data_IF_343683654715
#
_entry.id   IF_343683654715
#
_cell.length_a   1.000
_cell.length_b   1.000
_cell.length_c   1.000
_cell.angle_alpha   90.00
_cell.angle_beta   90.00
_cell.angle_gamma   90.00
#
_symmetry.space_group_name_H-M   'P 1'
#
loop_
_entity.id
_entity.type
_entity.pdbx_description
1 polymer ?
#
# COMPACT_ATOMS: atom_id res chain seq x y z
N UNK A 1 3.38 -31.30 -13.15
CA UNK A 1 3.41 -30.59 -12.90
C UNK A 1 2.92 -28.87 -13.43
N UNK A 2 2.17 -28.36 -13.05
CA UNK A 2 1.94 -27.01 -14.41
C UNK A 2 2.61 -26.15 -14.12
N UNK A 3 3.15 -25.59 -14.89
CA UNK A 3 3.63 -24.00 -14.94
C UNK A 3 2.76 -23.15 -14.69
N UNK A 4 2.82 -21.87 -14.05
CA UNK A 4 2.30 -20.38 -14.05
C UNK A 4 2.96 -18.88 -14.71
N UNK A 5 2.23 -18.35 -15.00
CA UNK A 5 2.25 -17.14 -15.47
C UNK A 5 1.89 -15.79 -14.66
N UNK A 6 2.53 -15.15 -14.15
CA UNK A 6 1.84 -14.42 -13.50
C UNK A 6 2.64 -12.57 -13.95
N UNK A 7 1.33 -11.76 -13.90
CA UNK A 7 1.58 -10.61 -14.38
C UNK A 7 1.39 -9.17 -13.19
N UNK A 8 2.33 -9.14 -13.13
CA UNK A 8 2.81 -7.54 -12.03
C UNK A 8 2.15 -6.33 -12.39
N UNK A 9 1.68 -5.62 -11.91
CA UNK A 9 1.13 -4.14 -11.70
C UNK A 9 1.14 -3.37 -10.76
N UNK A 10 1.13 -1.95 -10.49
CA UNK A 10 0.89 -1.13 -9.32
C UNK A 10 0.38 0.04 -9.26
N UNK A 11 -0.27 0.75 -8.29
CA UNK A 11 -0.51 1.80 -7.80
C UNK A 11 0.13 2.78 -7.01
N UNK A 12 -0.27 3.71 -6.72
CA UNK A 12 0.31 4.88 -5.86
C UNK A 12 1.56 4.74 -5.37
N UNK A 13 2.39 4.38 -6.70
CA UNK A 13 3.96 4.38 -6.41
C UNK A 13 4.35 5.81 -6.20
N UNK A 14 5.17 6.10 -5.00
CA UNK A 14 5.92 7.20 -4.47
C UNK A 14 7.22 6.38 -4.20
N UNK A 15 8.01 7.12 -5.54
CA UNK A 15 9.22 6.63 -5.00
C UNK A 15 10.20 6.86 -4.05
N UNK A 16 10.45 7.56 -3.70
CA UNK A 16 10.32 8.91 -2.27
C UNK A 16 9.52 9.18 -1.59
N UNK A 17 9.23 8.44 -0.03
CA UNK A 17 8.49 9.22 0.99
C UNK A 17 9.16 9.89 1.98
N UNK A 18 8.56 11.65 2.13
CA UNK A 18 9.03 12.21 2.39
C UNK A 18 8.28 13.12 2.81
N UNK A 19 9.01 14.47 4.02
CA UNK A 19 8.13 15.43 4.66
C UNK A 19 8.88 16.78 4.22
N UNK A 20 8.29 17.54 3.60
CA UNK A 20 8.99 18.99 2.95
C UNK A 20 9.32 19.87 4.43
N UNK A 21 9.70 20.88 3.77
CA UNK A 21 10.01 21.99 4.41
C UNK A 21 8.87 22.89 5.52
N UNK A 22 7.68 22.62 5.19
CA UNK A 22 5.99 23.44 5.24
C UNK A 22 5.60 22.03 6.08
N UNK A 23 6.40 21.25 6.50
CA UNK A 23 5.29 19.67 7.56
C UNK A 23 4.61 18.89 6.13
N UNK A 24 4.57 19.51 5.01
CA UNK A 24 3.73 18.44 3.94
C UNK A 24 4.32 16.97 3.53
N UNK A 25 3.10 15.75 4.08
CA UNK A 25 3.78 14.99 3.65
C UNK A 25 3.29 14.64 2.03
N UNK A 26 3.96 14.18 1.62
CA UNK A 26 4.10 14.13 -0.09
C UNK A 26 2.74 12.63 -0.33
N UNK A 27 2.38 11.94 0.90
CA UNK A 27 1.42 11.09 0.85
C UNK A 27 0.00 11.35 1.39
N UNK A 28 0.40 12.39 2.15
CA UNK A 28 -1.35 13.29 2.76
C UNK A 28 -1.84 13.82 1.70
N UNK A 29 -1.32 14.14 0.80
CA UNK A 29 -2.03 14.90 -0.21
C UNK A 29 -3.81 14.54 -0.68
N UNK A 30 -4.37 15.65 -1.09
CA UNK A 30 -5.88 15.23 -1.21
C UNK A 30 -5.96 14.57 -2.39
N UNK A 31 -5.03 14.78 -3.18
CA UNK A 31 -5.42 13.42 -4.15
C UNK A 31 -4.02 11.85 -3.76
N UNK A 32 -3.74 12.49 -3.13
CA UNK A 32 -2.86 11.03 -2.75
C UNK A 32 -3.72 9.83 -1.66
N UNK A 33 -2.97 8.68 -1.97
CA UNK A 33 -3.63 7.13 -1.16
C UNK A 33 -2.30 7.29 -0.53
N UNK A 34 -2.74 6.73 0.87
CA UNK A 34 -1.19 6.34 1.79
C UNK A 34 -1.25 4.89 1.64
N UNK A 35 -1.87 4.23 0.96
CA UNK A 35 -1.22 3.08 0.54
C UNK A 35 -0.95 3.09 -0.75
N UNK A 36 0.40 2.49 -0.59
CA UNK A 36 0.91 1.45 -2.27
C UNK A 36 -0.22 0.51 -2.54
N UNK A 37 0.07 0.23 -3.60
CA UNK A 37 -0.87 -0.94 -3.87
C UNK A 37 -0.23 -1.88 -5.17
N UNK A 38 0.14 -3.28 -5.00
CA UNK A 38 1.05 -4.34 -5.68
C UNK A 38 0.19 -5.11 -5.62
N UNK A 39 0.02 -5.50 -7.46
CA UNK A 39 -1.00 -6.76 -7.51
C UNK A 39 -0.41 -7.69 -8.83
N UNK A 40 -0.58 -8.52 -8.18
CA UNK A 40 0.15 -10.37 -8.75
C UNK A 40 -1.10 -10.93 -9.33
N UNK A 41 -1.26 -11.12 -10.89
CA UNK A 41 -2.70 -11.96 -11.42
C UNK A 41 -1.63 -12.73 -12.21
N UNK A 42 -2.14 -14.15 -11.84
CA UNK A 42 -1.34 -15.20 -12.28
C UNK A 42 -2.45 -16.28 -12.92
N UNK A 43 -2.21 -17.23 -13.46
CA UNK A 43 -2.82 -18.30 -14.39
C UNK A 43 -2.16 -19.64 -15.06
N UNK A 44 -2.30 -20.69 -15.12
CA UNK A 44 -1.65 -21.55 -15.74
C UNK A 44 -0.93 -20.77 -17.30
N UNK A 45 -0.09 -21.47 -17.40
CA UNK A 45 1.00 -20.93 -19.16
C UNK A 45 0.10 -21.46 -19.95
N UNK A 46 -0.28 -22.89 -19.60
CA UNK A 46 -1.70 -23.19 -20.52
C UNK A 46 -2.28 -22.06 -21.32
N UNK A 47 -3.12 -21.81 -20.33
CA UNK A 47 -4.35 -21.00 -20.66
C UNK A 47 -4.33 -19.48 -21.13
N UNK A 48 -3.02 -19.18 -21.06
CA UNK A 48 -2.54 -18.04 -21.44
C UNK A 48 -3.26 -17.44 -23.51
N UNK A 49 -3.80 -18.22 -23.52
CA UNK A 49 -4.38 -17.77 -25.46
C UNK A 49 -5.35 -17.52 -24.79
N UNK A 50 -6.30 -18.61 -24.50
CA UNK A 50 -7.56 -18.28 -23.94
C UNK A 50 -7.52 -17.00 -23.44
N UNK A 51 -7.28 -17.07 -22.28
CA UNK A 51 -7.25 -15.84 -21.42
C UNK A 51 -6.94 -14.45 -21.95
N UNK A 52 -5.94 -14.42 -22.86
CA UNK A 52 -5.76 -13.19 -23.67
C UNK A 52 -6.86 -12.72 -24.57
N UNK A 53 -7.48 -14.02 -25.38
CA UNK A 53 -8.69 -13.94 -26.20
C UNK A 53 -9.77 -13.11 -25.27
N UNK A 54 -10.25 -13.49 -24.14
CA UNK A 54 -11.51 -12.96 -22.97
C UNK A 54 -11.02 -11.79 -22.60
N UNK A 55 -9.84 -11.62 -22.25
CA UNK A 55 -9.53 -10.18 -21.91
C UNK A 55 -9.56 -9.31 -23.34
N UNK A 56 -8.87 -9.32 -24.28
CA UNK A 56 -9.38 -8.76 -25.33
C UNK A 56 -10.58 -8.63 -26.01
N UNK A 57 -11.42 -9.41 -26.01
CA UNK A 57 -13.14 -9.60 -25.92
C UNK A 57 -13.54 -8.52 -24.68
N UNK A 58 -13.18 -8.64 -23.84
CA UNK A 58 -13.80 -7.52 -23.04
C UNK A 58 -13.49 -6.45 -23.23
N UNK A 59 -12.62 -5.77 -23.16
CA UNK A 59 -11.66 -4.91 -23.64
C UNK A 59 -12.04 -4.03 -24.85
N UNK A 60 -12.51 -4.77 -25.69
CA UNK A 60 -12.77 -4.20 -26.87
C UNK A 60 -14.70 -3.84 -26.63
N UNK A 61 -15.10 -4.54 -26.08
CA UNK A 61 -16.57 -4.47 -25.56
C UNK A 61 -16.50 -2.85 -24.79
N UNK A 62 -15.26 -2.59 -23.59
CA UNK A 62 -15.66 -1.87 -22.89
C UNK A 62 -15.43 -0.30 -23.75
N UNK A 63 -14.17 -0.12 -24.85
CA UNK A 63 -14.09 0.61 -25.66
C UNK A 63 -15.00 1.19 -26.36
N UNK A 64 -15.99 0.64 -26.84
CA UNK A 64 -16.91 0.53 -27.30
C UNK A 64 -18.26 1.53 -26.44
N UNK A 65 -18.30 0.94 -25.64
CA UNK A 65 -19.21 1.33 -24.50
C UNK A 65 -18.63 2.92 -23.65
N UNK A 66 -17.69 3.18 -24.31
CA UNK A 66 -17.61 4.23 -23.48
C UNK A 66 -16.71 5.10 -24.40
N UNK A 67 -17.17 5.26 -25.92
CA UNK A 67 -16.61 5.11 -26.77
C UNK A 67 -15.45 5.92 -27.40
N UNK A 68 -14.42 4.73 -26.96
CA UNK A 68 -13.06 4.79 -27.27
C UNK A 68 -12.60 4.74 -28.49
N UNK A 69 -11.58 4.93 -29.25
CA UNK A 69 -10.62 4.58 -30.57
C UNK A 69 -10.59 3.77 -30.29
N UNK A 70 -10.58 2.59 -31.45
CA UNK A 70 -9.78 0.94 -31.48
C UNK A 70 -8.64 0.60 -30.81
N UNK A 71 -7.68 2.11 -31.50
CA UNK A 71 -6.26 1.97 -30.88
C UNK A 71 -5.88 2.70 -29.42
N UNK A 72 -6.83 3.10 -28.81
CA UNK A 72 -6.75 4.20 -27.48
C UNK A 72 -6.85 2.55 -26.45
N UNK A 73 -5.72 2.66 -25.53
CA UNK A 73 -5.74 1.31 -24.85
C UNK A 73 -7.38 1.82 -23.27
N UNK A 74 -7.92 1.15 -22.70
CA UNK A 74 -8.79 1.46 -22.02
C UNK A 74 -8.15 1.40 -20.38
N UNK A 75 -8.20 2.52 -19.84
CA UNK A 75 -7.81 3.01 -18.54
C UNK A 75 -8.68 3.38 -17.54
N UNK A 76 -8.61 2.67 -16.73
CA UNK A 76 -9.10 3.37 -15.32
C UNK A 76 -9.70 4.91 -15.08
N UNK A 77 -8.92 5.65 -16.01
CA UNK A 77 -8.94 6.97 -15.74
C UNK A 77 -10.35 7.27 -16.87
N UNK A 78 -10.66 6.65 -17.38
CA UNK A 78 -11.83 6.39 -18.67
C UNK A 78 -13.09 6.89 -17.43
N UNK A 79 -13.03 6.05 -16.53
CA UNK A 79 -14.48 6.07 -15.96
C UNK A 79 -14.29 7.43 -14.98
N UNK A 80 -15.02 8.17 -15.04
CA UNK A 80 -15.25 9.44 -14.44
C UNK A 80 -15.28 9.02 -13.04
N UNK A 81 -14.21 10.10 -12.33
CA UNK A 81 -14.37 10.24 -10.34
C UNK A 81 -15.45 9.92 -10.17
N UNK A 82 -16.47 11.38 -10.97
CA UNK A 82 -18.05 11.21 -9.95
C UNK A 82 -18.43 10.35 -9.25
N UNK A 83 -18.18 8.94 -10.44
CA UNK A 83 -18.55 7.58 -10.13
C UNK A 83 -18.35 6.94 -9.47
N UNK A 84 -16.91 7.39 -8.38
CA UNK A 84 -16.48 6.60 -7.69
C UNK A 84 -17.27 7.39 -5.88
N UNK A 85 -17.39 8.61 -6.18
CA UNK A 85 -17.64 9.18 -4.85
C UNK A 85 -17.94 9.06 -3.37
N UNK A 86 -19.51 7.79 -3.77
CA UNK A 86 -20.53 7.33 -2.53
C UNK A 86 -20.26 5.56 -2.69
N UNK A 87 -19.08 5.04 -3.84
CA UNK A 87 -19.46 3.71 -4.04
C UNK A 87 -20.29 3.38 -4.86
N UNK A 88 -20.65 2.09 -4.66
CA UNK A 88 -21.53 1.43 -6.16
C UNK A 88 -22.90 2.69 -6.45
N UNK A 89 -23.55 3.17 -4.63
CA UNK A 89 -24.56 4.24 -5.32
C UNK A 89 -23.98 5.14 -6.50
N UNK A 90 -22.55 6.07 -6.19
CA UNK A 90 -22.36 6.58 -7.42
C UNK A 90 -22.59 6.09 -9.13
N UNK A 91 -22.31 4.81 -8.83
CA UNK A 91 -22.11 4.07 -9.99
C UNK A 91 -23.22 4.50 -11.23
N UNK A 92 -22.96 5.00 -12.41
CA UNK A 92 -23.85 5.07 -13.35
C UNK A 92 -24.34 4.06 -13.77
N UNK A 93 -25.03 3.88 -14.90
CA UNK A 93 -24.98 2.36 -15.85
C UNK A 93 -24.46 1.62 -16.39
N UNK A 94 -23.36 2.34 -17.12
CA UNK A 94 -22.03 1.97 -17.45
C UNK A 94 -21.06 1.43 -16.93
N UNK A 95 -21.27 2.28 -15.77
CA UNK A 95 -20.07 1.51 -14.50
C UNK A 95 -20.90 0.60 -13.68
N UNK A 96 -21.53 0.33 -13.12
CA UNK A 96 -22.50 -0.82 -13.08
C UNK A 96 -22.13 -1.77 -13.90
N UNK A 97 -22.72 -1.63 -15.42
CA UNK A 97 -22.62 -2.76 -16.69
C UNK A 97 -20.69 -3.39 -16.59
N UNK A 98 -19.93 -2.09 -16.22
CA UNK A 98 -18.46 -2.66 -16.60
C UNK A 98 -18.00 -3.00 -15.18
N UNK A 99 -18.25 -3.13 -13.93
CA UNK A 99 -18.19 -3.90 -12.77
C UNK A 99 -18.51 -5.22 -12.71
N UNK A 100 -20.15 -5.71 -13.61
CA UNK A 100 -20.41 -6.53 -13.49
C UNK A 100 -19.90 -7.40 -14.35
N UNK A 101 -19.35 -7.09 -15.39
CA UNK A 101 -18.97 -7.69 -16.77
C UNK A 101 -17.36 -8.13 -16.30
N UNK A 102 -16.47 -7.34 -15.36
CA UNK A 102 -15.39 -7.26 -14.83
C UNK A 102 -15.25 -8.71 -14.09
N UNK A 103 -16.10 -8.67 -13.16
CA UNK A 103 -16.40 -10.12 -12.14
C UNK A 103 -16.85 -11.22 -12.39
N UNK A 104 -17.56 -11.28 -13.46
CA UNK A 104 -17.85 -12.20 -14.65
C UNK A 104 -16.90 -12.67 -15.47
N UNK A 105 -15.95 -12.08 -15.66
CA UNK A 105 -15.05 -12.32 -16.10
C UNK A 105 -13.51 -12.90 -15.58
N UNK A 106 -13.34 -12.54 -14.46
CA UNK A 106 -12.87 -12.73 -13.07
C UNK A 106 -13.52 -14.05 -13.13
N UNK A 107 -14.43 -14.26 -12.45
CA UNK A 107 -15.01 -15.71 -12.11
C UNK A 107 -14.21 -16.71 -13.70
N UNK A 108 -14.70 -16.19 -14.82
CA UNK A 108 -14.79 -17.40 -15.79
C UNK A 108 -13.31 -17.60 -15.91
N UNK A 109 -12.35 -16.72 -15.57
CA UNK A 109 -10.54 -16.71 -16.02
C UNK A 109 -9.82 -17.59 -14.55
N UNK A 110 -10.86 -17.39 -13.33
CA UNK A 110 -10.88 -17.45 -12.21
C UNK A 110 -8.89 -17.67 -11.83
N UNK A 111 -8.37 -16.10 -11.81
CA UNK A 111 -6.71 -16.24 -11.52
C UNK A 111 -6.53 -16.82 -10.20
N UNK A 112 -5.34 -16.93 -9.95
CA UNK A 112 -4.27 -17.03 -8.91
C UNK A 112 -3.96 -15.36 -8.59
N UNK A 113 -4.72 -14.74 -7.82
CA UNK A 113 -4.81 -13.11 -7.68
C UNK A 113 -4.01 -12.78 -6.08
N UNK A 114 -2.80 -12.53 -5.82
CA UNK A 114 -2.21 -11.89 -4.69
C UNK A 114 -2.24 -10.32 -5.17
N UNK A 115 -2.71 -9.62 -3.97
CA UNK A 115 -3.29 -8.46 -3.87
C UNK A 115 -1.98 -8.18 -2.39
N UNK A 116 -1.37 -7.23 -2.44
CA UNK A 116 -0.01 -5.94 -1.47
C UNK A 116 -0.73 -5.23 -1.01
N UNK A 117 -0.89 -4.34 0.09
CA UNK A 117 -1.39 -3.07 -0.25
C UNK A 117 -0.47 -2.52 1.58
N UNK A 118 -0.12 -1.47 1.23
CA UNK A 118 1.46 -1.11 2.33
C UNK A 118 0.88 0.00 2.43
N UNK A 119 0.87 0.58 3.92
CA UNK A 119 0.75 2.22 4.22
C UNK A 119 2.05 2.84 4.22
N UNK A 120 2.16 3.74 3.57
CA UNK A 120 3.47 4.46 3.45
C UNK A 120 4.24 5.28 4.32
N UNK A 121 2.59 5.64 5.31
CA UNK A 121 2.89 5.82 6.27
C UNK A 121 3.26 5.28 7.62
N UNK A 122 2.95 4.12 8.18
CA UNK A 122 3.61 2.85 9.04
C UNK A 122 5.51 2.98 8.31
N UNK A 123 5.31 2.81 7.44
CA UNK A 123 6.53 2.40 6.77
C UNK A 123 7.80 3.59 7.18
N UNK A 124 7.26 4.84 6.78
CA UNK A 124 7.87 6.15 7.38
C UNK A 124 7.97 5.87 8.75
N UNK A 125 7.14 5.87 9.72
CA UNK A 125 6.93 5.42 11.06
C UNK A 125 7.63 4.83 11.39
N UNK A 126 7.96 2.92 11.02
CA UNK A 126 8.90 2.21 11.42
C UNK A 126 10.22 2.90 11.28
N UNK A 127 10.38 3.72 10.38
CA UNK A 127 12.08 4.41 10.14
C UNK A 127 12.48 5.54 10.90
N UNK A 128 11.58 6.15 11.30
CA UNK A 128 11.05 7.37 12.29
C UNK A 128 10.95 7.01 13.96
N UNK A 129 10.73 5.87 14.19
CA UNK A 129 10.75 4.95 15.68
C UNK A 129 11.92 3.86 15.77
N UNK A 130 12.92 3.86 14.65
CA UNK A 130 13.75 2.19 14.62
C UNK A 130 14.71 2.62 15.88
N UNK A 131 14.69 4.00 16.24
CA UNK A 131 15.95 3.97 17.83
C UNK A 131 14.52 3.96 18.68
N UNK A 132 13.53 3.21 19.01
CA UNK A 132 12.66 3.36 20.00
C UNK A 132 13.02 2.25 20.76
N UNK A 133 13.53 2.38 21.85
CA UNK A 133 13.50 1.15 22.93
C UNK A 133 12.46 1.59 24.49
N UNK A 134 11.63 0.16 24.14
CA UNK A 134 11.07 0.28 25.47
C UNK A 134 11.46 -0.37 26.57
N UNK A 135 11.14 0.10 27.64
CA UNK A 135 11.76 0.11 29.08
C UNK A 135 10.16 -0.17 30.08
N UNK A 136 9.38 -0.07 29.59
CA UNK A 136 8.62 -0.33 30.87
C UNK A 136 7.98 -1.36 31.04
N UNK A 137 6.98 -1.81 31.34
CA UNK A 137 6.50 -3.41 32.10
C UNK A 137 6.09 -4.50 30.89
N UNK A 138 6.17 -5.32 30.97
CA UNK A 138 5.37 -6.27 29.69
C UNK A 138 5.99 -6.06 28.59
N UNK A 139 5.75 -6.60 27.54
CA UNK A 139 5.75 -6.99 25.82
C UNK A 139 5.51 -5.94 25.15
N UNK A 140 6.25 -5.38 24.32
CA UNK A 140 5.57 -4.34 23.20
C UNK A 140 5.24 -5.05 21.89
N UNK A 141 4.33 -5.43 21.84
CA UNK A 141 3.16 -5.54 20.63
C UNK A 141 4.01 -4.47 19.20
N UNK A 142 4.81 -4.72 18.90
CA UNK A 142 5.36 -3.63 18.06
C UNK A 142 4.58 -3.26 16.51
N UNK A 143 4.00 -4.78 16.22
CA UNK A 143 2.67 -4.39 14.83
C UNK A 143 1.98 -3.80 14.72
N UNK A 144 1.02 -3.81 16.65
CA UNK A 144 -0.21 -3.66 17.17
C UNK A 144 0.55 -1.93 17.28
N UNK A 145 1.41 -1.33 17.86
CA UNK A 145 1.97 -0.01 18.41
C UNK A 145 2.19 0.64 16.63
N UNK A 146 2.33 -0.10 16.03
CA UNK A 146 2.78 0.78 14.36
C UNK A 146 1.82 1.13 13.71
N UNK A 147 0.71 0.23 13.81
CA UNK A 147 -0.85 -0.07 13.20
C UNK A 147 -1.31 1.39 14.18
N UNK A 148 -1.76 1.24 15.36
CA UNK A 148 -1.99 2.11 15.94
C UNK A 148 -1.65 3.63 16.16
N UNK A 149 -0.68 3.84 15.69
CA UNK A 149 0.38 5.51 15.56
C UNK A 149 -0.32 5.35 14.11
N UNK A 150 -0.02 4.49 13.18
CA UNK A 150 -0.23 4.75 11.69
C UNK A 150 -1.58 5.75 11.55
N UNK A 151 -2.55 4.86 12.19
CA UNK A 151 -4.30 5.04 12.38
C UNK A 151 -4.47 6.16 12.91
N UNK A 152 -3.30 6.75 14.23
CA UNK A 152 -3.59 8.05 14.47
C UNK A 152 -2.65 9.35 13.25
N UNK A 153 -1.03 8.83 13.03
CA UNK A 153 -1.14 9.91 12.41
C UNK A 153 -2.09 10.11 11.08
N UNK A 154 -2.82 9.21 10.31
CA UNK A 154 -3.80 9.64 9.39
C UNK A 154 -4.73 10.17 10.16
N UNK A 155 -5.34 9.57 10.93
CA UNK A 155 -6.87 9.97 11.34
C UNK A 155 -6.83 11.82 11.76
N UNK A 156 -5.39 11.98 12.96
CA UNK A 156 -5.26 12.93 13.30
C UNK A 156 -4.45 13.71 13.54
N UNK A 157 -2.94 14.12 12.34
CA UNK A 157 -2.25 14.44 12.83
C UNK A 157 -2.75 16.30 12.20
N UNK A 158 -1.13 17.20 12.59
CA UNK A 158 -1.52 18.32 12.38
C UNK A 158 -0.48 18.52 12.05
N UNK A 159 -0.06 20.10 11.51
CA UNK A 159 0.62 20.74 10.71
C UNK A 159 2.17 20.87 11.53
N UNK A 160 2.08 20.95 12.82
CA UNK A 160 2.88 21.45 13.92
C UNK A 160 3.36 19.86 14.51
N UNK A 161 2.73 19.19 14.32
CA UNK A 161 3.36 17.54 14.50
C UNK A 161 3.90 16.75 13.44
N UNK A 162 3.67 16.95 12.02
CA UNK A 162 4.25 17.21 11.00
C UNK A 162 5.84 17.59 11.04
N UNK A 163 5.55 19.05 11.12
CA UNK A 163 7.10 20.03 11.42
C UNK A 163 7.85 19.70 12.02
N UNK A 164 7.76 19.41 13.63
CA UNK A 164 8.09 18.88 14.73
C UNK A 164 8.83 17.36 13.88
N UNK A 165 8.06 16.75 13.17
CA UNK A 165 8.77 15.33 12.76
C UNK A 165 10.23 15.32 11.95
N UNK A 166 9.48 16.44 10.54
CA UNK A 166 10.63 17.05 10.04
C UNK A 166 12.00 17.62 10.36
N UNK A 167 11.70 18.45 11.41
CA UNK A 167 12.47 19.26 12.31
C UNK A 167 13.67 18.14 13.12
N UNK A 168 13.34 17.08 13.05
CA UNK A 168 14.26 16.20 13.94
C UNK A 168 15.50 16.49 13.35
N UNK A 169 16.88 16.50 13.63
CA UNK A 169 17.82 16.76 13.73
C UNK A 169 19.23 16.30 14.97
N UNK A 170 18.60 16.48 15.78
CA UNK A 170 19.55 16.40 17.08
C UNK A 170 18.81 15.79 18.05
N UNK A 171 18.87 15.50 18.98
CA UNK A 171 17.96 15.05 20.38
C UNK A 171 17.64 15.60 20.81
N UNK A 172 17.50 17.16 20.49
CA UNK A 172 16.45 18.14 21.44
C UNK A 172 15.00 18.15 20.64
N UNK A 173 15.32 17.91 19.10
CA UNK A 173 14.28 18.20 17.98
C UNK A 173 13.78 17.09 18.35
N UNK A 174 14.28 15.97 18.49
CA UNK A 174 13.59 14.53 18.57
C UNK A 174 12.90 14.70 20.37
N UNK A 175 13.29 15.20 20.84
CA UNK A 175 12.51 15.25 22.34
C UNK A 175 11.44 15.87 22.10
N UNK A 176 11.72 17.02 21.65
CA UNK A 176 10.27 18.23 21.20
C UNK A 176 9.12 17.62 20.35
N UNK A 177 9.70 16.66 19.41
CA UNK A 177 8.81 15.87 18.55
C UNK A 177 8.04 14.53 19.21
N UNK A 178 8.73 13.83 20.62
CA UNK A 178 7.99 12.81 21.11
C UNK A 178 7.03 13.77 22.17
N UNK A 179 7.35 14.73 22.51
CA UNK A 179 6.43 15.46 23.85
C UNK A 179 5.33 16.09 22.56
N UNK A 180 5.04 16.87 21.65
CA UNK A 180 4.46 17.40 21.44
C UNK A 180 3.16 15.81 20.63
N UNK A 181 4.37 14.78 20.38
CA UNK A 181 2.91 13.59 19.96
C UNK A 181 2.42 13.26 21.41
N UNK A 182 3.09 12.93 22.82
CA UNK A 182 2.51 12.39 23.48
C UNK A 182 1.41 13.33 24.01
N UNK A 183 1.59 15.12 23.56
CA UNK A 183 0.34 15.95 23.99
C UNK A 183 -1.14 15.40 23.01
N UNK A 184 -0.48 15.40 21.71
CA UNK A 184 -1.45 14.76 20.54
C UNK A 184 -2.52 13.96 21.25
N UNK A 185 -1.56 12.74 21.56
CA UNK A 185 -2.28 11.78 22.40
C UNK A 185 -3.12 12.03 23.45
N UNK A 186 -3.01 13.01 24.83
CA UNK A 186 -3.76 13.09 25.69
C UNK A 186 -4.87 14.07 24.82
N UNK A 187 -4.51 14.69 24.10
CA UNK A 187 -5.61 16.10 24.15
C UNK A 187 -7.06 14.74 23.13
N UNK A 188 -6.15 13.93 22.18
CA UNK A 188 -7.43 13.07 21.47
C UNK A 188 -8.16 11.96 22.58
N UNK A 189 -7.40 11.46 23.64
CA UNK A 189 -7.73 10.59 24.76
C UNK A 189 -9.21 11.52 25.82
N UNK A 190 -8.55 12.58 25.76
CA UNK A 190 -9.12 13.51 26.58
C UNK A 190 -11.07 13.74 25.72
N UNK A 191 -10.94 13.67 24.93
CA UNK A 191 -11.79 14.30 24.21
C UNK A 191 -12.78 13.41 23.18
N UNK A 192 -11.98 11.38 23.51
CA UNK A 192 -12.98 10.98 23.03
C UNK A 192 -13.36 9.94 24.12
N UNK A 193 -12.86 10.27 25.45
CA UNK A 193 -13.44 9.69 26.62
C UNK A 193 -14.70 9.79 26.79
N UNK A 194 -15.93 8.52 27.35
CA UNK A 194 -16.91 8.17 26.89
C UNK A 194 -17.90 8.03 26.28
N UNK A 195 -17.36 8.12 24.83
CA UNK A 195 -17.86 7.62 23.72
C UNK A 195 -17.72 6.47 23.33
N UNK A 196 -18.70 5.83 23.58
CA UNK A 196 -19.05 4.19 23.60
C UNK A 196 -18.40 3.95 22.13
N UNK A 197 -18.88 4.36 21.01
CA UNK A 197 -18.34 3.87 19.46
C UNK A 197 -16.78 3.95 19.75
N UNK A 198 -16.04 4.20 20.57
CA UNK A 198 -14.82 5.08 20.80
C UNK A 198 -14.03 4.04 21.54
N UNK A 199 -14.18 2.97 22.44
CA UNK A 199 -13.76 2.48 23.43
C UNK A 199 -12.24 2.08 23.03
N UNK A 200 -12.55 1.13 22.13
CA UNK A 200 -11.59 0.48 21.74
C UNK A 200 -10.06 1.54 21.03
N UNK A 201 -10.38 2.44 20.30
CA UNK A 201 -9.67 3.54 20.24
C UNK A 201 -9.21 4.26 21.11
N UNK A 202 -10.20 4.77 22.32
CA UNK A 202 -9.27 5.08 23.77
C UNK A 202 -8.54 4.05 24.50
N UNK A 203 -8.57 2.51 24.67
CA UNK A 203 -7.63 1.85 24.94
C UNK A 203 -6.08 1.50 24.17
N UNK A 204 -6.18 1.62 23.30
CA UNK A 204 -5.31 1.54 22.36
C UNK A 204 -4.82 3.02 22.16
N UNK A 205 -4.60 3.87 22.42
CA UNK A 205 -4.16 5.39 22.60
C UNK A 205 -3.55 5.39 24.04
N UNK A 206 -4.40 5.10 25.11
CA UNK A 206 -4.19 5.21 26.20
C UNK A 206 -2.87 4.07 26.10
N UNK A 207 -2.67 3.29 25.33
CA UNK A 207 -1.26 1.93 25.35
C UNK A 207 -0.20 2.73 24.69
N UNK A 208 -0.62 3.44 23.61
CA UNK A 208 0.49 3.85 22.89
C UNK A 208 1.05 4.95 23.51
N UNK A 209 0.34 6.23 24.65
CA UNK A 209 0.98 6.88 25.16
C UNK A 209 1.86 6.60 26.25
N UNK A 210 0.93 5.32 27.06
CA UNK A 210 1.84 4.56 28.42
C UNK A 210 3.23 4.08 27.19
N UNK A 211 3.51 3.39 26.24
CA UNK A 211 4.68 3.16 25.52
C UNK A 211 5.70 4.47 24.77
N UNK A 212 5.51 5.06 24.84
CA UNK A 212 5.80 6.66 24.48
C UNK A 212 6.36 7.31 25.96
N UNK A 213 5.69 7.44 26.98
CA UNK A 213 6.24 7.49 28.09
C UNK A 213 7.16 6.90 28.65
N UNK A 214 7.54 5.46 28.50
CA UNK A 214 8.42 4.14 29.02
C UNK A 214 9.11 3.91 27.55
N UNK A 215 9.64 4.99 26.87
CA UNK A 215 10.55 4.39 25.56
C UNK A 215 11.31 5.46 25.98
N UNK A 216 12.56 5.13 24.85
CA UNK A 216 13.93 5.84 25.03
C UNK A 216 14.27 5.59 23.40
N UNK A 217 14.63 7.20 22.90
CA UNK A 217 14.50 7.37 21.72
C UNK A 217 16.19 7.73 21.53
N UNK A 218 17.40 6.85 20.65
CA UNK A 218 18.20 7.44 20.67
C UNK A 218 19.02 7.34 18.97
N UNK A 219 18.18 6.67 18.40
CA UNK A 219 18.60 7.11 17.06
C UNK A 219 17.31 8.15 16.40
N UNK A 220 18.14 9.24 15.16
CA UNK A 220 17.38 9.88 14.50
C UNK A 220 16.85 9.70 13.45
N UNK A 221 16.10 9.97 13.68
CA UNK A 221 14.78 9.84 11.99
C UNK A 221 15.41 9.82 10.67
N UNK A 222 15.49 9.02 9.65
CA UNK A 222 15.94 8.91 8.57
C UNK A 222 14.98 10.20 7.63
N UNK A 223 15.43 11.12 6.71
CA UNK A 223 14.80 11.72 6.43
C UNK A 223 13.75 11.27 5.22
N UNK A 224 14.55 10.70 4.19
CA UNK A 224 13.84 9.80 3.26
C UNK A 224 14.19 8.32 3.35
N UNK A 225 13.28 7.80 2.38
CA UNK A 225 12.77 6.57 2.46
C UNK A 225 12.55 5.84 1.04
N UNK A 226 13.10 5.40 0.21
CA UNK A 226 13.46 4.86 -0.95
C UNK A 226 12.64 3.25 -0.86
N UNK A 227 11.15 3.60 -1.43
CA UNK A 227 10.40 2.36 -1.29
C UNK A 227 10.67 1.34 -1.74
N UNK A 228 10.30 -0.25 -0.68
CA UNK A 228 11.33 -1.60 -1.37
C UNK A 228 10.19 -2.09 -1.56
N UNK A 229 9.97 -2.78 -3.17
CA UNK A 229 9.46 -3.87 -3.64
C UNK A 229 9.33 -5.14 -3.37
N UNK A 230 10.31 -5.53 -2.60
CA UNK A 230 10.80 -6.77 -1.46
C UNK A 230 9.26 -7.41 -0.92
N UNK A 231 8.53 -6.42 -0.36
CA UNK A 231 7.27 -6.99 0.61
C UNK A 231 6.31 -7.47 -0.18
N UNK A 232 5.87 -7.01 -1.88
CA UNK A 232 5.20 -7.41 -3.16
C UNK A 232 5.70 -9.21 -3.59
N UNK A 233 6.96 -9.41 -3.53
CA UNK A 233 7.41 -11.12 -3.78
C UNK A 233 7.23 -11.42 -2.55
N UNK A 234 7.24 -11.22 -1.31
CA UNK A 234 7.03 -11.73 -0.25
C UNK A 234 5.74 -12.30 0.08
N UNK A 235 4.72 -11.70 -0.28
CA UNK A 235 3.22 -11.61 -0.84
C UNK A 235 2.96 -12.88 -1.54
N UNK A 236 3.74 -12.80 -2.69
CA UNK A 236 3.37 -13.56 -3.76
C UNK A 236 4.09 -15.07 -3.65
N UNK A 237 5.06 -15.20 -3.29
CA UNK A 237 6.16 -16.61 -2.57
C UNK A 237 4.77 -16.94 -1.25
N UNK A 238 4.29 -16.29 -0.99
CA UNK A 238 3.28 -16.99 0.51
C UNK A 238 2.19 -17.40 0.07
N UNK A 239 2.01 -16.97 -0.44
CA UNK A 239 0.53 -17.01 -1.92
C UNK A 239 0.69 -18.77 -2.58
N UNK A 240 2.05 -18.80 -3.21
CA UNK A 240 2.65 -19.84 -3.84
C UNK A 240 2.58 -21.04 -3.39
N UNK A 241 3.37 -20.37 -2.07
CA UNK A 241 3.08 -21.87 -1.01
C UNK A 241 1.95 -22.84 -0.25
N UNK A 242 1.49 -21.32 -0.04
CA UNK A 242 -0.22 -22.00 0.64
C UNK A 242 -0.96 -22.83 -0.43
N UNK A 243 -0.79 -22.61 -1.99
CA UNK A 243 -1.75 -22.95 -3.26
C UNK A 243 -0.60 -24.26 -3.41
N UNK A 244 0.53 -24.32 -2.74
CA UNK A 244 1.13 -25.44 -3.74
C UNK A 244 2.18 -25.56 -4.77
N UNK A 245 1.61 -24.31 -5.67
CA UNK A 245 2.74 -23.89 -6.72
C UNK A 245 4.15 -23.77 -6.30
N UNK A 246 4.17 -24.87 -7.53
CA UNK A 246 6.01 -24.57 -6.99
C UNK A 246 6.64 -23.66 -8.16
N UNK A 247 7.36 -22.48 -7.59
CA UNK A 247 8.05 -21.41 -7.40
C UNK A 247 9.25 -21.33 -8.52
N UNK A 248 10.02 -22.57 -9.23
CA UNK A 248 10.92 -22.36 -10.33
C UNK A 248 10.23 -22.64 -11.47
N UNK A 249 8.39 -23.13 -11.40
CA UNK A 249 7.61 -23.57 -12.51
C UNK A 249 6.56 -22.32 -12.79
N UNK A 250 7.21 -20.98 -12.16
CA UNK A 250 6.58 -19.66 -12.04
C UNK A 250 7.47 -18.33 -12.87
N UNK A 251 6.89 -17.82 -13.92
CA UNK A 251 7.37 -16.61 -14.85
C UNK A 251 6.70 -15.64 -14.58
N UNK A 252 7.25 -14.44 -14.05
CA UNK A 252 6.81 -13.47 -13.95
C UNK A 252 6.94 -12.16 -15.08
N UNK A 253 5.93 -11.57 -15.25
CA UNK A 253 5.62 -10.73 -16.45
C UNK A 253 5.71 -9.32 -15.64
N UNK A 254 6.36 -8.45 -16.06
CA UNK A 254 6.31 -7.02 -15.49
C UNK A 254 6.72 -6.06 -16.63
N UNK A 255 6.51 -5.07 -16.85
CA UNK A 255 6.27 -3.56 -17.68
C UNK A 255 7.85 -3.30 -17.26
N UNK A 256 8.27 -2.93 -18.45
CA UNK A 256 9.66 -3.08 -18.42
C UNK A 256 10.42 -1.18 -18.02
N UNK A 257 9.29 -0.23 -17.66
CA UNK A 257 9.67 0.65 -17.07
C UNK A 257 9.60 0.77 -15.96
N UNK A 258 9.33 -0.24 -15.12
CA UNK A 258 9.23 -0.83 -14.09
C UNK A 258 10.57 -1.92 -13.65
N UNK A 259 10.45 -2.35 -14.74
CA UNK A 259 12.03 -3.85 -14.54
C UNK A 259 13.16 -3.00 -14.93
N UNK A 260 13.48 -1.82 -15.21
CA UNK A 260 14.77 -0.86 -14.41
C UNK A 260 15.02 -0.56 -13.16
N UNK A 261 14.18 -0.54 -12.41
CA UNK A 261 14.28 -0.15 -11.19
C UNK A 261 13.67 -1.23 -9.70
N UNK A 262 13.40 -2.34 -10.81
CA UNK A 262 13.35 -3.64 -10.08
C UNK A 262 14.52 -4.56 -10.46
N UNK A 263 15.14 -4.38 -11.76
CA UNK A 263 16.00 -5.73 -11.96
C UNK A 263 17.04 -5.90 -11.16
N UNK A 264 17.78 -5.19 -10.77
CA UNK A 264 19.16 -5.10 -9.78
C UNK A 264 18.14 -5.93 -8.83
N UNK A 265 17.27 -5.64 -7.64
CA UNK A 265 16.41 -6.59 -6.81
C UNK A 265 15.85 -7.77 -6.51
N UNK A 266 15.23 -7.86 -7.75
CA UNK A 266 14.56 -9.46 -8.35
C UNK A 266 16.14 -10.41 -8.34
N UNK A 267 17.37 -10.05 -8.66
CA UNK A 267 18.05 -10.79 -8.29
C UNK A 267 18.43 -11.53 -6.81
N UNK A 268 18.33 -11.01 -6.28
CA UNK A 268 18.41 -11.51 -4.72
C UNK A 268 17.34 -12.64 -4.48
N UNK A 269 16.25 -12.54 -5.05
CA UNK A 269 15.45 -13.60 -5.08
C UNK A 269 15.50 -14.92 -6.35
N UNK A 270 16.17 -15.33 -6.17
CA UNK A 270 16.81 -16.72 -7.14
C UNK A 270 16.00 -18.09 -7.70
N UNK A 271 14.47 -17.45 -7.10
CA UNK A 271 13.78 -18.95 -7.33
C UNK A 271 13.11 -18.23 -8.45
N UNK A 272 12.61 -17.18 -9.18
CA UNK A 272 11.77 -16.65 -10.09
C UNK A 272 12.48 -16.33 -11.39
N UNK A 273 11.64 -16.99 -12.40
CA UNK A 273 11.99 -16.47 -13.41
C UNK A 273 11.11 -15.08 -13.96
N UNK A 274 12.02 -14.09 -14.20
CA UNK A 274 11.28 -12.90 -14.42
C UNK A 274 12.12 -12.25 -16.06
N UNK A 275 10.65 -11.70 -16.68
CA UNK A 275 10.57 -11.49 -18.10
C UNK A 275 10.27 -10.17 -18.70
N UNK A 276 10.80 -9.10 -18.90
CA UNK A 276 10.56 -7.91 -19.19
C UNK A 276 9.89 -7.48 -20.16
N UNK A 277 8.33 -6.84 -20.77
CA UNK A 277 8.04 -6.86 -21.69
C UNK A 277 8.10 -5.54 -22.54
N UNK A 278 8.92 -5.21 -23.58
CA UNK A 278 8.88 -3.97 -24.14
C UNK A 278 7.13 -3.74 -24.22
N UNK A 279 6.48 -2.79 -24.83
CA UNK A 279 5.17 -2.13 -25.33
C UNK A 279 5.29 -1.92 -26.94
N UNK A 280 4.61 -2.88 -27.55
CA UNK A 280 4.15 -2.98 -29.07
C UNK A 280 3.29 -1.64 -29.46
#
# INVERSE_FOLDING_TARGET
MKSYTFYFDESFHDKKIRINENGQFNILREDALDNYIGVFWGCPTSDLVSNRKLVQKFENRQKIQYGLAEEQEFKSTVIAKKNFKYGIRSFNKDTMTFYEELFELIDILNPVIQVNMVSKMELYLRLAFKGLHYVGQGELLEKSFFYTLTKFMITYHNEELLKALYAVNNYHSMMKFKQLLQYNFECIIKEIKGIERKQQELVAYQNILYVLNHSIMDELPEKEYEFQYFINFEGLCNLLEEKNINMELVNIVIDEEKAHSLHHRIIDFKILNVESRMKS
#
